data_IF_913552797083
#
_entry.id   IF_913552797083
#
_cell.length_a   1.000
_cell.length_b   1.000
_cell.length_c   1.000
_cell.angle_alpha   90.00
_cell.angle_beta   90.00
_cell.angle_gamma   90.00
#
_symmetry.space_group_name_H-M   'P 1'
#
loop_
_entity.id
_entity.type
_entity.pdbx_description
1 polymer ?
#
# COMPACT_ATOMS: atom_id res chain seq x y z
N UNK A 1 -0.57 -4.29 -9.87
CA UNK A 1 -1.23 -4.23 -8.51
C UNK A 1 -1.14 -5.62 -8.57
N UNK A 2 -2.67 -6.24 -9.44
CA UNK A 2 -2.88 -7.64 -8.94
C UNK A 2 -1.22 -8.71 -8.71
N UNK A 3 -0.06 -8.71 -9.83
CA UNK A 3 0.81 -9.53 -9.97
C UNK A 3 1.86 -9.41 -8.35
N UNK A 4 2.10 -8.22 -8.57
CA UNK A 4 2.41 -8.07 -6.56
C UNK A 4 1.96 -8.21 -5.51
N UNK A 5 0.13 -7.88 -5.44
CA UNK A 5 -0.42 -8.62 -4.77
C UNK A 5 -0.29 -10.09 -4.56
N UNK A 6 -0.24 -10.81 -5.32
CA UNK A 6 -0.19 -12.10 -5.96
C UNK A 6 1.44 -12.82 -5.29
N UNK A 7 2.34 -12.31 -5.71
CA UNK A 7 3.96 -12.25 -5.23
C UNK A 7 3.92 -12.26 -3.65
N UNK A 8 3.34 -11.45 -3.19
CA UNK A 8 3.73 -11.17 -1.97
C UNK A 8 2.55 -12.22 -1.00
N UNK A 9 2.01 -12.41 -1.25
CA UNK A 9 0.53 -13.70 -0.72
C UNK A 9 1.41 -14.91 -0.90
N UNK A 10 2.43 -15.00 -1.47
CA UNK A 10 3.26 -16.22 -2.02
C UNK A 10 4.79 -16.24 -0.56
N UNK A 11 4.71 -15.06 -0.36
CA UNK A 11 6.38 -15.13 0.20
C UNK A 11 6.19 -14.85 1.82
N UNK A 12 7.55 -15.34 1.97
CA UNK A 12 7.71 -15.58 3.61
C UNK A 12 7.77 -13.86 3.99
N UNK A 13 7.53 -13.34 5.35
CA UNK A 13 7.22 -12.29 6.30
C UNK A 13 8.87 -11.32 5.93
N UNK A 14 9.69 -12.42 5.68
CA UNK A 14 10.87 -11.19 4.70
C UNK A 14 10.81 -10.78 3.90
N UNK A 15 10.54 -11.57 2.84
CA UNK A 15 10.14 -11.32 1.96
C UNK A 15 8.74 -10.12 1.53
N UNK A 16 8.37 -10.44 2.55
CA UNK A 16 7.11 -9.55 1.69
C UNK A 16 7.51 -8.07 2.80
N UNK A 17 8.17 -8.11 3.28
CA UNK A 17 8.79 -6.84 4.05
C UNK A 17 9.98 -5.97 3.27
N UNK A 18 10.71 -7.24 2.64
CA UNK A 18 11.71 -6.15 1.10
C UNK A 18 10.75 -5.71 0.42
N UNK A 19 9.32 -6.73 -0.14
CA UNK A 19 8.67 -6.48 -1.28
C UNK A 19 7.90 -4.94 -0.93
N UNK A 20 7.31 -4.85 0.30
CA UNK A 20 6.74 -3.94 0.48
C UNK A 20 7.08 -2.78 0.41
N UNK A 21 8.38 -2.40 1.29
CA UNK A 21 9.25 -1.33 1.20
C UNK A 21 10.15 -1.02 -0.16
N UNK A 22 10.07 -1.46 -1.13
CA UNK A 22 10.09 -1.84 -2.41
C UNK A 22 9.09 -0.86 -3.00
N UNK A 23 8.35 -1.16 -2.87
CA UNK A 23 6.91 -0.80 -3.56
C UNK A 23 6.38 0.19 -2.72
N UNK A 24 6.33 0.33 -1.39
CA UNK A 24 5.62 1.48 -0.85
C UNK A 24 6.37 2.27 -0.40
N UNK A 25 7.90 2.09 -0.44
CA UNK A 25 8.86 3.33 -0.50
C UNK A 25 9.64 3.91 -0.98
N UNK A 26 9.93 3.83 -2.32
CA UNK A 26 10.15 3.81 -3.25
C UNK A 26 11.82 3.58 -3.32
N UNK A 27 11.93 2.84 -2.50
CA UNK A 27 13.88 2.94 -2.15
C UNK A 27 15.01 2.10 -3.03
N UNK A 28 15.93 3.16 -3.69
CA UNK A 28 16.61 1.96 -4.15
C UNK A 28 17.06 0.82 -3.56
N UNK A 29 17.30 -0.25 -4.22
CA UNK A 29 17.62 -1.71 -3.57
C UNK A 29 19.17 -1.14 -2.73
N UNK A 30 20.34 -0.57 -3.29
CA UNK A 30 21.62 -0.09 -1.99
C UNK A 30 21.30 0.68 -1.54
N UNK A 31 20.06 1.38 -1.22
CA UNK A 31 19.61 1.56 0.09
C UNK A 31 18.72 1.28 0.96
N UNK A 32 17.80 0.93 0.48
CA UNK A 32 17.33 -0.41 1.07
C UNK A 32 17.94 -1.37 1.73
N UNK A 33 19.34 -1.80 1.74
CA UNK A 33 20.25 -2.31 2.08
C UNK A 33 20.78 -2.07 3.37
N UNK A 34 20.57 -0.42 3.15
CA UNK A 34 21.92 0.17 4.30
C UNK A 34 21.33 0.64 5.30
N UNK A 35 19.59 0.34 5.16
CA UNK A 35 18.89 1.11 5.96
C UNK A 35 18.68 0.08 7.40
N UNK A 36 18.76 1.10 8.94
CA UNK A 36 19.07 0.72 10.70
C UNK A 36 17.73 0.97 10.52
N UNK A 37 17.40 0.21 11.78
CA UNK A 37 16.41 0.31 12.99
C UNK A 37 16.41 1.48 13.33
N UNK A 38 17.01 2.81 12.97
CA UNK A 38 16.77 4.07 13.30
C UNK A 38 16.07 5.29 12.53
N UNK A 39 15.91 4.29 11.63
CA UNK A 39 15.46 5.39 10.74
C UNK A 39 13.85 5.18 10.31
N UNK A 40 13.49 4.25 11.08
CA UNK A 40 11.93 3.86 11.41
C UNK A 40 11.65 3.73 12.90
N UNK A 41 12.50 3.90 13.78
CA UNK A 41 11.93 3.54 15.14
C UNK A 41 10.87 4.39 15.86
N UNK A 42 11.57 5.97 15.84
CA UNK A 42 10.61 7.44 16.37
C UNK A 42 9.22 6.78 15.61
N UNK A 43 8.87 6.54 14.34
CA UNK A 43 7.41 6.48 14.17
C UNK A 43 6.38 5.10 14.53
N UNK A 44 7.32 4.44 14.13
CA UNK A 44 6.98 2.85 14.33
C UNK A 44 6.76 2.65 15.72
N UNK A 45 7.52 3.05 16.88
CA UNK A 45 7.36 2.50 18.17
C UNK A 45 6.56 3.71 18.83
N UNK A 46 6.48 4.82 18.37
CA UNK A 46 4.83 5.68 18.59
C UNK A 46 3.20 5.13 18.16
N UNK A 47 3.55 3.96 16.81
CA UNK A 47 2.25 4.35 16.21
C UNK A 47 1.84 4.95 15.09
N UNK A 48 2.67 6.17 14.74
CA UNK A 48 2.47 6.94 13.39
C UNK A 48 2.58 6.12 12.51
N UNK A 49 1.51 6.49 11.63
CA UNK A 49 1.06 5.56 10.47
C UNK A 49 0.99 7.06 8.96
N UNK A 50 1.21 7.05 8.03
CA UNK A 50 2.38 6.56 7.51
C UNK A 50 3.78 6.65 8.42
N UNK A 51 4.72 5.80 8.38
CA UNK A 51 6.23 5.53 9.04
C UNK A 51 7.14 6.79 8.28
N UNK A 52 7.55 7.68 8.80
CA UNK A 52 8.23 8.39 8.26
C UNK A 52 10.10 7.82 8.40
N UNK A 53 11.01 8.01 6.98
CA UNK A 53 12.21 7.63 6.39
C UNK A 53 12.85 7.90 6.43
N UNK A 54 13.65 8.97 6.92
CA UNK A 54 14.41 9.92 7.02
C UNK A 54 15.59 8.99 5.78
N UNK A 55 16.31 9.53 4.67
CA UNK A 55 17.38 8.53 3.76
C UNK A 55 18.46 9.76 3.73
N UNK A 56 19.53 9.47 4.65
CA UNK A 56 20.88 10.49 4.54
C UNK A 56 21.52 10.30 2.78
N UNK A 57 22.47 11.16 2.59
CA UNK A 57 22.78 11.34 1.18
C UNK A 57 23.88 10.36 1.23
N UNK A 58 24.57 10.17 2.45
CA UNK A 58 25.46 8.89 2.27
C UNK A 58 25.39 7.66 2.42
N UNK A 59 24.21 7.17 2.12
CA UNK A 59 23.68 5.88 1.82
C UNK A 59 22.96 6.19 0.35
N UNK A 60 22.90 6.98 -0.01
CA UNK A 60 22.08 7.09 -1.34
C UNK A 60 23.26 6.95 -2.33
N UNK A 61 23.12 6.58 -3.72
CA UNK A 61 24.01 6.46 -4.64
C UNK A 61 24.47 8.22 -5.19
N UNK A 62 25.49 8.19 -5.85
CA UNK A 62 26.28 9.70 -5.67
C UNK A 62 26.30 10.85 -4.85
N UNK A 63 25.64 10.34 -3.63
CA UNK A 63 25.90 10.95 -2.51
C UNK A 63 25.00 12.60 -2.51
N UNK A 64 24.45 12.80 -3.23
CA UNK A 64 23.60 14.03 -3.92
C UNK A 64 22.80 14.66 -2.90
N UNK A 65 21.68 14.09 -2.41
CA UNK A 65 20.34 14.67 -1.71
C UNK A 65 20.43 13.83 -0.75
N UNK A 66 20.01 14.14 0.59
CA UNK A 66 18.97 13.15 1.31
C UNK A 66 17.49 13.08 1.17
N UNK A 67 16.60 12.44 1.58
CA UNK A 67 15.24 12.87 0.86
C UNK A 67 14.03 11.95 2.36
N UNK A 68 12.81 12.76 2.52
CA UNK A 68 12.15 11.71 2.99
C UNK A 68 11.10 11.04 1.99
N UNK A 69 10.94 9.69 2.65
CA UNK A 69 10.24 8.50 2.37
C UNK A 69 8.86 8.41 3.28
N UNK A 70 8.05 7.43 3.22
CA UNK A 70 7.20 7.17 4.18
C UNK A 70 6.41 5.78 3.43
N UNK A 71 6.34 4.85 5.01
CA UNK A 71 5.70 3.84 4.46
C UNK A 71 4.66 3.41 5.01
N UNK A 72 3.12 3.34 3.87
CA UNK A 72 2.12 3.17 4.49
C UNK A 72 1.78 1.99 5.76
N UNK A 73 0.27 1.71 6.05
CA UNK A 73 -0.06 0.76 7.24
C UNK A 73 0.62 -0.75 6.60
N UNK A 74 0.24 -1.10 5.35
CA UNK A 74 0.79 -2.16 5.15
C UNK A 74 2.08 -2.55 5.17
N UNK A 75 3.07 -1.52 4.89
CA UNK A 75 4.49 -1.67 4.96
C UNK A 75 4.92 -1.80 6.51
N UNK A 76 3.96 -1.16 7.19
CA UNK A 76 4.47 -0.68 8.88
C UNK A 76 4.20 -2.25 9.34
N UNK A 77 3.16 -2.80 9.27
CA UNK A 77 2.37 -4.44 9.44
C UNK A 77 3.57 -5.35 9.01
N UNK A 78 4.18 -5.72 8.50
CA UNK A 78 4.77 -6.53 7.51
C UNK A 78 6.17 -6.04 8.79
N UNK A 79 6.81 -4.78 8.38
CA UNK A 79 8.22 -4.52 9.16
C UNK A 79 7.48 -4.33 10.78
N UNK A 80 6.83 -4.24 11.64
CA UNK A 80 6.82 -5.07 12.68
C UNK A 80 6.75 -6.58 13.24
N UNK A 81 6.31 -7.37 12.38
CA UNK A 81 5.96 -8.71 12.33
C UNK A 81 7.15 -9.23 11.89
N UNK A 82 8.04 -8.46 11.22
CA UNK A 82 9.16 -9.00 10.66
C UNK A 82 10.28 -8.76 12.12
N UNK A 83 10.36 -7.87 12.87
CA UNK A 83 11.20 -7.37 13.72
C UNK A 83 10.93 -8.42 15.16
N UNK A 84 9.55 -8.36 15.09
CA UNK A 84 9.26 -9.45 16.18
C UNK A 84 10.19 -10.62 16.05
N UNK A 85 9.63 -11.30 14.77
CA UNK A 85 10.46 -12.54 14.54
C UNK A 85 12.10 -12.61 14.84
N UNK A 86 12.35 -11.71 14.37
CA UNK A 86 13.84 -11.38 14.82
C UNK A 86 14.04 -11.00 16.04
N UNK A 87 13.29 -10.41 17.25
CA UNK A 87 13.49 -10.46 18.74
C UNK A 87 13.08 -12.03 18.89
N UNK A 88 12.18 -12.77 18.60
CA UNK A 88 12.00 -14.03 19.22
C UNK A 88 13.21 -15.39 18.91
N UNK A 89 13.52 -14.96 17.44
CA UNK A 89 14.28 -15.36 16.74
C UNK A 89 13.42 -16.94 16.32
N UNK A 90 14.48 -17.98 15.59
CA UNK A 90 14.29 -19.30 14.87
C UNK A 90 15.29 -20.27 15.54
N UNK A 91 14.59 -21.88 15.27
CA UNK A 91 15.72 -23.09 15.23
C UNK A 91 16.71 -22.41 15.04
N UNK A 92 17.00 -21.95 14.16
CA UNK A 92 18.44 -21.77 13.69
C UNK A 92 19.50 -20.22 13.58
N UNK A 93 18.21 -19.22 14.00
CA UNK A 93 19.00 -18.05 14.47
C UNK A 93 18.68 -17.66 15.64
N UNK A 94 19.40 -16.84 17.12
CA UNK A 94 19.21 -17.05 18.26
C UNK A 94 18.45 -15.51 18.24
N UNK A 95 17.56 -15.40 18.96
CA UNK A 95 16.67 -13.91 19.57
C UNK A 95 17.71 -13.00 19.35
N UNK A 96 17.08 -11.66 18.84
CA UNK A 96 18.16 -10.64 18.35
C UNK A 96 17.94 -9.24 19.14
N UNK A 97 18.52 -8.74 19.73
CA UNK A 97 18.06 -7.43 20.77
C UNK A 97 18.62 -6.12 19.61
N UNK A 98 17.29 -5.48 19.51
CA UNK A 98 17.36 -4.70 18.21
C UNK A 98 17.24 -3.23 18.33
N UNK A 99 18.62 -2.81 18.30
CA UNK A 99 18.81 -1.22 18.76
C UNK A 99 19.10 -0.28 17.07
N UNK A 100 19.50 0.83 17.28
CA UNK A 100 19.27 1.86 16.40
C UNK A 100 20.48 1.64 14.61
N UNK A 101 21.38 1.15 15.44
CA UNK A 101 22.78 0.51 14.60
C UNK A 101 22.22 -0.73 13.93
N UNK A 102 21.34 -1.18 14.52
CA UNK A 102 20.49 -2.96 13.87
C UNK A 102 20.47 -2.78 12.83
N UNK A 103 21.05 -3.40 11.30
CA UNK A 103 20.27 -3.52 9.97
C UNK A 103 18.98 -3.85 10.23
N UNK A 104 18.45 -2.97 9.46
CA UNK A 104 16.70 -2.99 9.14
C UNK A 104 16.52 -4.51 8.69
N UNK A 105 17.17 -4.90 7.71
CA UNK A 105 17.27 -5.99 7.15
C UNK A 105 18.28 -7.05 7.05
N UNK A 106 17.95 -8.28 8.06
CA UNK A 106 19.47 -8.11 7.96
C UNK A 106 19.51 -9.72 6.80
N UNK A 107 20.61 -10.51 7.20
CA UNK A 107 21.18 -11.78 6.15
C UNK A 107 20.48 -12.86 7.26
N UNK A 108 19.89 -13.83 7.26
CA UNK A 108 19.35 -14.60 7.72
C UNK A 108 19.82 -15.81 8.09
N UNK A 109 21.18 -16.43 6.95
CA UNK A 109 22.24 -17.78 6.10
C UNK A 109 23.04 -17.24 7.97
N UNK A 110 23.65 -15.99 8.18
CA UNK A 110 24.52 -16.20 9.86
C UNK A 110 23.59 -15.74 10.98
N UNK A 111 24.46 -15.94 11.90
CA UNK A 111 23.79 -15.78 13.39
C UNK A 111 24.14 -14.64 13.73
N UNK A 112 24.60 -13.94 13.49
CA UNK A 112 25.11 -12.26 13.50
C UNK A 112 24.13 -11.33 12.83
N UNK A 113 23.95 -10.56 13.57
CA UNK A 113 22.49 -9.40 12.29
C UNK A 113 23.89 -8.93 11.41
N UNK A 114 23.92 -9.38 10.09
CA UNK A 114 24.76 -8.31 9.44
C UNK A 114 23.54 -8.28 8.38
N UNK A 115 23.75 -6.69 7.70
CA UNK A 115 22.79 -5.97 6.87
C UNK A 115 22.79 -7.20 5.08
N UNK A 116 21.44 -7.25 5.15
CA UNK A 116 21.21 -8.24 4.17
C UNK A 116 22.38 -7.77 2.63
N UNK A 117 22.72 -8.05 1.41
CA UNK A 117 23.49 -7.83 0.33
C UNK A 117 22.01 -7.34 -0.64
N UNK A 118 22.94 -6.82 -1.64
CA UNK A 118 21.69 -5.79 -2.96
C UNK A 118 22.21 -7.16 -3.55
N UNK A 119 23.15 -8.29 -4.04
CA UNK A 119 22.49 -9.53 -5.02
C UNK A 119 21.65 -10.33 -4.04
N UNK A 120 21.50 -10.23 -2.61
CA UNK A 120 20.91 -11.42 -2.11
C UNK A 120 19.09 -11.15 -2.33
N UNK A 121 19.16 -9.80 -2.12
CA UNK A 121 17.62 -8.83 -2.16
C UNK A 121 17.67 -9.37 -3.98
N UNK A 122 18.36 -8.96 -4.96
CA UNK A 122 18.29 -10.14 -6.17
C UNK A 122 17.48 -10.81 -6.51
N UNK A 123 17.82 -12.15 -5.67
CA UNK A 123 18.11 -13.46 -5.81
C UNK A 123 17.11 -13.52 -5.43
N UNK A 124 16.51 -13.30 -4.04
CA UNK A 124 15.02 -13.62 -3.56
C UNK A 124 14.09 -12.97 -4.08
N UNK A 125 14.03 -11.70 -5.26
CA UNK A 125 12.80 -10.93 -5.81
C UNK A 125 12.61 -12.26 -7.13
N UNK A 126 13.86 -12.38 -7.94
CA UNK A 126 13.91 -13.29 -8.86
C UNK A 126 13.68 -14.92 -8.68
N UNK A 127 13.79 -15.78 -7.37
CA UNK A 127 13.30 -16.58 -7.32
C UNK A 127 11.76 -16.83 -6.62
N UNK A 128 11.19 -15.48 -6.48
CA UNK A 128 9.85 -15.76 -6.00
C UNK A 128 9.12 -15.18 -7.36
N UNK A 129 9.52 -14.09 -8.08
CA UNK A 129 9.14 -14.65 -9.49
C UNK A 129 8.70 -15.68 -10.66
N UNK A 130 9.83 -16.51 -10.36
CA UNK A 130 10.02 -17.57 -10.28
C UNK A 130 9.00 -18.57 -10.10
N UNK A 131 8.55 -18.50 -8.98
CA UNK A 131 7.66 -19.51 -7.68
C UNK A 131 6.48 -18.95 -8.38
N UNK A 132 6.09 -17.58 -8.78
CA UNK A 132 5.15 -17.22 -9.15
C UNK A 132 4.59 -17.57 -10.71
N UNK A 133 5.52 -18.14 -11.58
CA UNK A 133 5.23 -18.19 -12.55
C UNK A 133 5.70 -17.13 -14.02
N UNK A 134 5.80 -16.12 -13.57
CA UNK A 134 6.26 -14.41 -14.17
C UNK A 134 7.30 -14.76 -14.84
N UNK A 135 8.28 -15.31 -14.31
CA UNK A 135 9.68 -15.59 -15.13
C UNK A 135 10.16 -16.80 -15.55
N UNK A 136 10.66 -17.16 -16.62
CA UNK A 136 10.87 -18.53 -17.02
C UNK A 136 12.04 -19.25 -16.45
N UNK A 137 12.40 -20.11 -15.88
CA UNK A 137 13.10 -20.97 -14.81
C UNK A 137 14.68 -21.33 -15.97
N UNK A 138 14.49 -21.07 -16.92
CA UNK A 138 15.70 -20.86 -18.26
C UNK A 138 15.70 -19.80 -18.51
N UNK A 139 17.14 -19.46 -18.87
CA UNK A 139 17.43 -18.27 -20.04
C UNK A 139 17.22 -18.11 -21.30
N UNK A 140 16.40 -17.74 -21.75
CA UNK A 140 15.89 -18.07 -23.32
C UNK A 140 16.45 -16.53 -23.66
N UNK A 141 17.67 -16.39 -23.46
CA UNK A 141 18.12 -15.02 -23.87
C UNK A 141 17.12 -13.64 -23.70
N UNK A 142 16.14 -13.29 -23.21
CA UNK A 142 15.29 -12.33 -23.31
C UNK A 142 15.94 -11.70 -22.01
N UNK A 143 15.82 -10.67 -21.55
CA UNK A 143 16.22 -9.54 -20.74
C UNK A 143 14.73 -10.17 -19.98
N UNK A 144 14.73 -10.22 -18.77
CA UNK A 144 13.26 -10.18 -18.18
C UNK A 144 13.18 -8.86 -17.83
N UNK A 145 11.48 -8.56 -17.89
CA UNK A 145 10.86 -7.19 -17.75
C UNK A 145 10.58 -7.18 -16.05
N UNK A 146 10.67 -8.26 -15.88
CA UNK A 146 10.04 -8.16 -14.06
C UNK A 146 11.72 -8.18 -13.49
N UNK A 147 11.92 -7.03 -12.65
CA UNK A 147 13.56 -7.21 -11.67
C UNK A 147 12.68 -6.43 -10.43
N UNK A 148 13.76 -6.02 -9.33
CA UNK A 148 13.96 -5.57 -8.16
C UNK A 148 13.27 -3.68 -9.03
N UNK A 149 13.89 -3.42 -9.57
CA UNK A 149 13.87 -1.83 -10.44
C UNK A 149 12.22 -2.64 -10.90
N UNK A 150 11.53 -3.23 -11.44
CA UNK A 150 10.14 -3.03 -11.60
C UNK A 150 9.17 -2.67 -10.64
N UNK A 151 9.86 -3.60 -9.75
CA UNK A 151 9.05 -2.99 -7.76
C UNK A 151 9.08 -1.72 -7.83
N UNK A 152 10.28 -1.21 -7.74
CA UNK A 152 10.06 0.15 -7.51
C UNK A 152 10.01 1.20 -8.77
N UNK A 153 9.88 1.08 -9.74
CA UNK A 153 8.68 1.44 -10.97
C UNK A 153 7.07 1.53 -9.98
N UNK A 154 6.75 0.70 -9.80
CA UNK A 154 5.46 0.19 -9.03
C UNK A 154 4.69 1.62 -7.70
N UNK A 155 5.90 1.97 -7.18
CA UNK A 155 6.02 3.25 -6.04
C UNK A 155 5.77 4.30 -7.00
N UNK A 156 5.95 4.88 -8.49
CA UNK A 156 6.24 5.70 -9.09
C UNK A 156 5.24 5.84 -9.77
N UNK A 157 4.59 4.53 -10.59
CA UNK A 157 3.73 4.93 -11.37
C UNK A 157 2.21 4.52 -10.95
N UNK A 158 2.31 4.29 -9.78
CA UNK A 158 0.99 4.29 -9.05
C UNK A 158 0.75 5.41 -7.90
N UNK A 159 1.67 6.14 -7.30
CA UNK A 159 1.61 7.37 -7.01
C UNK A 159 0.74 8.37 -8.13
N UNK A 160 1.58 8.41 -9.04
CA UNK A 160 0.67 9.38 -9.93
C UNK A 160 -0.77 9.21 -10.81
N UNK A 161 -0.51 7.42 -10.91
CA UNK A 161 -2.12 7.67 -10.89
C UNK A 161 -3.34 7.66 -9.86
N UNK A 162 -2.27 8.03 -9.00
CA UNK A 162 -3.46 8.19 -7.43
C UNK A 162 -3.33 9.97 -7.45
N UNK A 163 -2.68 10.95 -8.56
CA UNK A 163 -2.86 12.11 -8.74
C UNK A 163 -1.38 12.41 -8.19
N UNK A 164 -0.47 11.88 -7.05
CA UNK A 164 0.47 12.84 -6.71
C UNK A 164 1.10 13.62 -7.64
N UNK A 165 1.89 14.92 -7.70
CA UNK A 165 2.42 15.55 -8.53
C UNK A 165 3.61 15.08 -8.13
N UNK A 166 4.57 14.69 -9.68
CA UNK A 166 5.64 14.24 -9.98
C UNK A 166 6.76 14.42 -9.17
N UNK A 167 6.58 15.87 -9.23
CA UNK A 167 8.32 15.73 -8.46
C UNK A 167 8.02 15.81 -7.00
N UNK A 168 6.66 15.19 -6.25
CA UNK A 168 7.04 14.82 -4.71
C UNK A 168 7.13 13.13 -4.99
N UNK A 169 7.01 12.65 -5.79
CA UNK A 169 7.19 11.18 -6.43
C UNK A 169 9.08 11.14 -6.54
N UNK A 170 9.41 12.09 -7.37
CA UNK A 170 10.66 11.75 -7.48
C UNK A 170 12.22 12.51 -6.11
N UNK A 171 11.29 13.27 -5.09
CA UNK A 171 11.99 13.38 -4.32
C UNK A 171 11.68 12.80 -3.43
N UNK A 172 10.52 11.70 -2.83
CA UNK A 172 10.49 10.27 -2.46
C UNK A 172 11.17 9.53 -2.89
N UNK A 173 11.38 9.26 -3.90
CA UNK A 173 12.47 8.28 -4.76
C UNK A 173 14.02 8.66 -4.76
N UNK A 174 14.42 10.34 -4.06
CA UNK A 174 16.31 10.47 -3.83
C UNK A 174 16.16 10.86 -5.18
N UNK A 175 15.19 11.46 -6.28
CA UNK A 175 16.50 11.99 -7.40
C UNK A 175 16.19 13.18 -7.61
N UNK A 176 17.04 13.62 -8.19
CA UNK A 176 17.80 14.83 -8.82
C UNK A 176 16.96 15.89 -9.07
N UNK A 177 16.31 16.72 -8.89
CA UNK A 177 15.23 17.60 -9.45
C UNK A 177 15.46 19.08 -8.56
N UNK A 178 15.01 20.13 -10.04
CA UNK A 178 15.50 21.42 -9.63
C UNK A 178 14.49 21.84 -8.45
N UNK A 179 12.98 21.42 -8.20
CA UNK A 179 12.68 21.62 -6.93
C UNK A 179 12.40 20.97 -5.92
N UNK A 180 14.25 20.30 -5.52
CA UNK A 180 14.37 19.56 -4.61
C UNK A 180 13.83 21.15 -2.99
N UNK A 181 14.55 21.89 -2.84
CA UNK A 181 14.80 22.84 -1.71
C UNK A 181 13.12 23.42 -1.09
N UNK A 182 12.37 23.45 -2.38
CA UNK A 182 11.10 23.50 -2.53
C UNK A 182 10.25 22.89 -2.00
N UNK A 183 10.09 21.61 -2.10
CA UNK A 183 9.60 20.27 -1.60
C UNK A 183 9.98 20.42 -0.18
N UNK A 184 11.49 20.15 -0.05
CA UNK A 184 12.46 20.20 1.70
C UNK A 184 11.37 21.34 2.50
N UNK A 185 11.60 22.44 1.83
CA UNK A 185 11.25 23.33 2.55
C UNK A 185 9.13 23.05 3.41
N UNK A 186 8.82 22.63 2.38
CA UNK A 186 7.31 22.09 3.07
C UNK A 186 7.53 21.10 3.98
N UNK A 187 8.02 20.79 4.61
CA UNK A 187 8.46 20.15 5.47
C UNK A 187 7.75 18.43 5.49
N UNK A 188 8.09 17.54 6.95
CA UNK A 188 7.59 16.53 7.08
C UNK A 188 6.34 16.00 7.05
N UNK A 189 5.42 16.52 7.53
CA UNK A 189 4.31 16.53 8.30
C UNK A 189 3.02 16.96 6.67
N UNK A 190 3.56 17.98 5.86
CA UNK A 190 3.06 18.26 4.58
C UNK A 190 3.24 17.20 3.82
N UNK A 191 4.52 16.42 3.30
CA UNK A 191 4.93 15.44 2.68
C UNK A 191 4.21 14.05 3.29
N UNK A 192 3.69 13.73 4.42
CA UNK A 192 3.53 12.25 4.97
C UNK A 192 1.64 12.89 4.62
N UNK A 193 0.84 14.01 4.72
CA UNK A 193 -0.30 14.35 4.27
C UNK A 193 -0.30 13.75 2.65
N UNK A 194 0.49 14.35 2.13
CA UNK A 194 0.36 14.18 0.68
C UNK A 194 0.80 12.66 0.07
N UNK A 195 1.73 11.70 1.02
CA UNK A 195 1.61 9.96 0.98
C UNK A 195 0.01 9.58 1.43
N UNK A 196 0.03 9.77 2.52
CA UNK A 196 -1.42 9.77 3.23
C UNK A 196 -2.53 9.24 2.50
N UNK A 197 -2.93 10.58 1.83
CA UNK A 197 -3.83 11.08 1.15
C UNK A 197 -4.26 10.02 -0.15
N UNK A 198 -3.17 9.74 -0.72
CA UNK A 198 -3.01 8.83 -1.81
C UNK A 198 -3.57 7.70 -1.86
N UNK A 199 -3.45 6.88 -0.19
CA UNK A 199 -4.02 5.63 0.28
C UNK A 199 -3.03 4.53 -0.55
N UNK A 200 -2.32 4.94 -1.06
CA UNK A 200 -1.11 3.57 -1.75
C UNK A 200 -1.34 2.21 -1.11
N UNK A 201 -1.31 1.21 -1.32
CA UNK A 201 -1.11 -0.12 -1.21
C UNK A 201 -0.82 -0.98 -2.38
N UNK A 202 -0.20 -2.15 -2.26
CA UNK A 202 -0.49 -3.10 -2.76
C UNK A 202 -1.48 -4.15 -3.09
N UNK A 203 -2.08 -4.35 -2.00
CA UNK A 203 -3.29 -4.80 -2.08
C UNK A 203 -3.96 -3.94 -3.14
N UNK A 204 -4.72 -4.82 -3.97
CA UNK A 204 -5.63 -3.69 -4.66
C UNK A 204 -7.22 -3.41 -3.39
N UNK A 205 -7.64 -2.41 -3.10
CA UNK A 205 -8.95 -1.51 -2.71
C UNK A 205 -9.39 -3.13 -2.96
N UNK A 206 -10.43 -3.72 -2.10
CA UNK A 206 -11.97 -4.42 -2.60
C UNK A 206 -12.08 -3.39 -3.46
N UNK A 207 -12.11 -3.86 -4.49
CA UNK A 207 -13.70 -2.91 -4.94
C UNK A 207 -14.44 -3.10 -4.17
N UNK A 208 -14.85 -2.73 -3.27
CA UNK A 208 -16.31 -2.66 -2.61
C UNK A 208 -17.51 -2.55 -3.81
N UNK A 209 -17.91 -3.12 -4.19
CA UNK A 209 -18.75 -3.29 -5.32
C UNK A 209 -19.59 -1.95 -5.21
N UNK A 210 -19.79 -1.78 -6.01
CA UNK A 210 -20.50 -0.05 -5.86
C UNK A 210 -21.70 -0.44 -5.29
N UNK A 211 -22.19 -1.75 -5.43
CA UNK A 211 -23.70 -2.33 -4.52
C UNK A 211 -23.37 -2.66 -3.19
N UNK A 212 -21.89 -2.83 -2.74
CA UNK A 212 -21.64 -3.21 -1.37
C UNK A 212 -21.19 -1.67 -0.36
N UNK A 213 -20.87 -0.93 -1.50
CA UNK A 213 -20.47 0.61 -1.00
C UNK A 213 -21.60 1.16 -0.41
N UNK A 214 -22.91 1.35 -1.47
CA UNK A 214 -24.23 1.82 -1.34
C UNK A 214 -24.88 1.05 -0.07
N UNK A 215 -24.82 -0.20 0.03
CA UNK A 215 -25.31 -1.17 1.04
C UNK A 215 -25.12 -0.85 2.37
N UNK A 216 -23.59 -0.19 2.33
CA UNK A 216 -23.13 0.73 3.22
C UNK A 216 -23.84 1.39 3.69
N UNK A 217 -23.77 2.73 3.29
CA UNK A 217 -24.28 4.25 3.42
C UNK A 217 -25.86 3.99 3.47
N UNK A 218 -26.58 3.19 2.50
CA UNK A 218 -28.12 2.76 2.88
C UNK A 218 -28.01 2.54 4.91
N UNK A 219 -26.94 1.04 5.15
CA UNK A 219 -27.31 0.68 6.62
C UNK A 219 -27.01 1.87 7.72
N UNK A 220 -25.91 2.64 7.17
CA UNK A 220 -25.76 3.46 8.04
C UNK A 220 -26.68 4.86 8.07
N UNK A 221 -27.78 4.60 6.71
CA UNK A 221 -28.93 5.89 7.26
C UNK A 221 -30.31 5.00 7.77
N UNK A 222 -30.23 3.59 8.72
CA UNK A 222 -31.15 2.93 9.07
C UNK A 222 -31.62 1.92 8.40
N UNK A 223 -31.69 2.09 6.87
CA UNK A 223 -32.13 1.51 6.26
C UNK A 223 -31.71 -0.19 5.72
N UNK A 224 -32.66 -0.79 5.31
CA UNK A 224 -32.24 -2.64 5.25
C UNK A 224 -31.77 -2.23 3.61
N UNK A 225 -30.94 -2.76 2.95
CA UNK A 225 -30.58 -3.20 1.62
C UNK A 225 -30.66 -4.25 1.09
N UNK A 226 -31.28 -5.23 2.08
CA UNK A 226 -31.75 -6.47 1.28
C UNK A 226 -33.01 -6.59 1.00
N UNK A 227 -33.73 -6.04 2.30
CA UNK A 227 -35.07 -5.55 1.99
C UNK A 227 -35.75 -4.85 1.21
N UNK A 228 -34.51 -3.52 0.52
CA UNK A 228 -35.10 -3.00 -0.77
C UNK A 228 -34.98 -3.80 -1.95
N UNK A 229 -34.02 -4.53 -2.03
CA UNK A 229 -33.66 -5.37 -3.73
C UNK A 229 -34.75 -7.01 -3.11
N UNK A 230 -35.07 -7.39 -2.15
CA UNK A 230 -36.18 -8.28 -1.92
C UNK A 230 -37.45 -7.79 -2.47
N UNK A 231 -38.11 -6.53 -1.95
CA UNK A 231 -39.02 -6.23 -2.66
C UNK A 231 -39.14 -5.53 -4.22
N UNK A 232 -38.17 -5.12 -4.46
CA UNK A 232 -37.97 -4.75 -6.11
C UNK A 232 -38.00 -6.13 -6.94
N UNK A 233 -37.34 -7.18 -6.24
CA UNK A 233 -37.48 -8.49 -7.04
C UNK A 233 -39.01 -9.24 -6.77
N UNK A 234 -39.76 -8.95 -5.59
CA UNK A 234 -41.17 -9.51 -5.45
C UNK A 234 -41.82 -8.64 -6.53
N UNK A 235 -41.91 -7.23 -6.49
CA UNK A 235 -42.80 -6.52 -7.48
C UNK A 235 -42.53 -6.87 -9.21
N UNK A 236 -41.70 -7.79 -9.41
CA UNK A 236 -41.58 -7.72 -11.12
C UNK A 236 -40.74 -9.11 -11.55
N UNK A 237 -42.11 -10.36 -11.04
CA UNK A 237 -42.03 -11.94 -10.60
C UNK A 237 -41.69 -12.61 -12.31
N UNK A 238 -41.50 -11.51 -13.46
CA UNK A 238 -41.71 -11.99 -14.30
C UNK A 238 -40.01 -11.46 -15.62
N UNK A 239 -38.90 -10.98 -14.21
CA UNK A 239 -37.91 -10.77 -15.42
C UNK A 239 -36.73 -12.06 -15.69
N UNK A 240 -37.07 -12.04 -16.88
CA UNK A 240 -36.08 -13.18 -17.19
C UNK A 240 -34.42 -12.81 -16.95
N UNK A 241 -33.23 -13.12 -16.49
CA UNK A 241 -32.21 -12.48 -16.15
C UNK A 241 -31.11 -12.52 -16.83
N UNK A 242 -31.31 -11.67 -18.41
CA UNK A 242 -30.36 -12.27 -19.18
C UNK A 242 -28.43 -12.34 -18.85
N UNK A 243 -28.12 -11.64 -18.57
CA UNK A 243 -26.95 -11.47 -17.74
C UNK A 243 -26.63 -10.81 -16.57
N UNK A 244 -25.65 -11.45 -15.87
CA UNK A 244 -25.02 -10.97 -14.59
C UNK A 244 -25.02 -9.36 -14.25
N UNK A 245 -24.37 -8.84 -15.48
CA UNK A 245 -24.24 -7.27 -15.55
C UNK A 245 -25.23 -6.66 -15.55
N UNK A 246 -26.05 -6.98 -16.14
CA UNK A 246 -28.05 -6.33 -16.23
C UNK A 246 -28.69 -6.25 -14.64
N UNK A 247 -28.11 -7.57 -14.07
CA UNK A 247 -28.59 -7.64 -12.68
C UNK A 247 -28.00 -6.80 -11.26
N UNK A 248 -26.46 -6.57 -11.51
CA UNK A 248 -25.90 -5.63 -11.08
C UNK A 248 -26.29 -3.83 -11.21
N UNK A 249 -26.06 -3.65 -12.60
CA UNK A 249 -26.70 -2.17 -13.09
C UNK A 249 -28.20 -2.06 -11.99
N UNK A 250 -28.67 -3.00 -12.36
CA UNK A 250 -30.73 -3.21 -11.22
C UNK A 250 -30.58 -2.90 -9.84
N UNK A 251 -29.44 -3.29 -9.44
CA UNK A 251 -29.25 -3.68 -7.75
C UNK A 251 -28.71 -1.53 -7.71
N UNK A 252 -27.59 -1.68 -8.60
CA UNK A 252 -27.06 -0.26 -8.47
C UNK A 252 -28.05 0.65 -8.03
N UNK A 253 -28.96 0.84 -9.40
CA UNK A 253 -30.28 1.69 -9.68
C UNK A 253 -31.09 1.59 -8.39
N UNK A 254 -31.57 0.02 -8.06
CA UNK A 254 -32.50 0.57 -6.62
C UNK A 254 -32.05 1.08 -5.38
N UNK A 255 -30.90 0.84 -4.89
CA UNK A 255 -29.82 1.35 -4.01
C UNK A 255 -29.88 2.31 -4.16
N UNK A 256 -29.69 3.59 -5.11
CA UNK A 256 -29.25 4.62 -5.60
C UNK A 256 -30.95 5.31 -4.94
N UNK A 257 -31.39 5.35 -5.63
CA UNK A 257 -33.40 5.57 -5.49
C UNK A 257 -33.82 5.50 -4.16
N UNK A 258 -33.55 4.29 -3.37
CA UNK A 258 -33.68 4.37 -2.06
C UNK A 258 -33.31 5.29 -1.43
N UNK A 259 -31.71 5.91 -1.64
CA UNK A 259 -31.14 6.50 -0.60
C UNK A 259 -31.43 7.89 -1.32
N UNK A 260 -31.36 8.46 -2.29
CA UNK A 260 -31.89 9.92 -2.82
C UNK A 260 -33.28 10.14 -2.28
N UNK A 261 -33.74 9.15 -2.32
CA UNK A 261 -35.37 9.66 -1.32
C UNK A 261 -35.17 9.76 -0.01
N UNK A 262 -34.48 8.96 0.89
CA UNK A 262 -34.41 9.06 2.42
C UNK A 262 -33.38 10.62 2.42
N UNK A 263 -32.32 10.58 1.68
CA UNK A 263 -31.96 12.28 1.48
C UNK A 263 -32.62 13.32 1.42
N UNK A 264 -33.38 13.53 0.59
CA UNK A 264 -34.79 14.45 -0.20
C UNK A 264 -35.65 14.40 1.23
N UNK A 265 -35.93 13.26 1.89
CA UNK A 265 -36.28 13.22 3.07
C UNK A 265 -36.37 14.05 4.51
N UNK A 266 -35.02 13.76 4.97
CA UNK A 266 -34.36 14.29 6.01
C UNK A 266 -34.04 15.73 5.33
N UNK A 267 -33.40 16.38 4.07
CA UNK A 267 -33.32 17.65 4.09
C UNK A 267 -34.58 18.67 4.34
N UNK A 268 -35.80 18.00 3.65
CA UNK A 268 -37.13 18.56 3.85
C UNK A 268 -37.51 18.86 5.43
N UNK A 269 -37.09 17.22 6.41
CA UNK A 269 -37.36 17.88 7.10
C UNK A 269 -36.56 18.57 8.66
N UNK A 270 -35.36 18.80 7.99
CA UNK A 270 -34.34 20.24 8.42
C UNK A 270 -34.71 21.28 7.97
N UNK A 271 -35.59 21.38 7.49
CA UNK A 271 -35.94 22.78 6.35
C UNK A 271 -37.40 23.18 7.21
N UNK A 272 -38.28 21.93 7.51
CA UNK A 272 -39.52 22.49 8.17
C UNK A 272 -39.17 22.57 9.99
N UNK A 273 -37.81 22.44 10.67
CA UNK A 273 -37.96 22.55 11.70
C UNK A 273 -37.39 23.77 11.96
N UNK A 274 -36.24 24.47 10.53
CA UNK A 274 -35.74 25.72 10.72
C UNK A 274 -36.86 26.97 10.59
N UNK A 275 -38.35 26.58 9.81
CA UNK A 275 -39.60 27.19 9.73
C UNK A 275 -39.85 27.52 10.99
N UNK A 276 -40.17 26.97 12.05
CA UNK A 276 -40.87 26.56 12.87
C UNK A 276 -39.88 27.19 14.34
N UNK A 277 -38.73 27.79 14.53
CA UNK A 277 -38.16 28.56 15.13
C UNK A 277 -38.33 30.30 14.57
#
# INVERSE_FOLDING_TARGET
>A
PEELAMIIDMADIRVKTIISLLSLGGFRNGTLVKLRYRHVKRDLERGITPIHVHVEAEITKGKYHDYDTFLGQEAADYLRLYLQMRRQGTLKIPPENIHDETPLLRNMQLRRPVPITTAAVHKLVHELYQRAGLIPKESLGRRYDLRVHSIRKFFRTQLAALGVQTDYIEYMMGHTISTYHDIEMKGIEYLRGIYAASALSVRPKTRVSKIDALKEIIRAWGLNPDEILTKDALTRPNTTVISRDQLEERQLHQLSVALKQEVLKEIREEQHANTKQ
#
